data_IF_186642803952
#
_entry.id   IF_186642803952
#
_cell.length_a   1.000
_cell.length_b   1.000
_cell.length_c   1.000
_cell.angle_alpha   90.00
_cell.angle_beta   90.00
_cell.angle_gamma   90.00
#
_symmetry.space_group_name_H-M   'P 1'
#
loop_
_entity.id
_entity.type
_entity.pdbx_description
1 polymer ?
#
# COMPACT_ATOMS: atom_id res chain seq x y z
N UNK A 1 -28.70 -28.08 -10.25
CA UNK A 1 -28.73 -27.63 -8.44
C UNK A 1 -27.74 -27.10 -8.12
N UNK A 2 -26.45 -28.14 -8.40
CA UNK A 2 -24.84 -27.78 -7.77
C UNK A 2 -24.18 -26.93 -8.60
N UNK A 3 -24.53 -26.58 -9.94
CA UNK A 3 -24.21 -25.45 -10.95
C UNK A 3 -24.20 -24.15 -10.36
N UNK A 4 -25.48 -23.78 -9.61
CA UNK A 4 -26.38 -22.72 -9.35
C UNK A 4 -25.60 -22.08 -7.79
N UNK A 5 -25.42 -23.52 -6.93
CA UNK A 5 -25.08 -22.66 -5.79
C UNK A 5 -23.18 -22.67 -5.89
N UNK A 6 -22.58 -23.43 -6.76
CA UNK A 6 -21.31 -22.70 -7.41
C UNK A 6 -21.03 -21.52 -7.85
N UNK A 7 -21.88 -21.17 -8.47
CA UNK A 7 -21.90 -19.49 -9.53
C UNK A 7 -22.58 -18.72 -8.15
N UNK A 8 -23.38 -19.22 -7.55
CA UNK A 8 -23.60 -18.11 -6.08
C UNK A 8 -22.55 -17.76 -5.41
N UNK A 9 -21.80 -18.93 -4.58
CA UNK A 9 -20.82 -18.79 -4.01
C UNK A 9 -19.22 -17.82 -4.81
N UNK A 10 -19.50 -18.14 -6.45
CA UNK A 10 -18.65 -17.11 -7.11
C UNK A 10 -19.06 -15.71 -6.99
N UNK A 11 -20.17 -15.14 -7.29
CA UNK A 11 -21.16 -14.15 -6.86
C UNK A 11 -20.93 -13.60 -5.69
N UNK A 12 -20.84 -14.06 -4.36
CA UNK A 12 -20.24 -13.98 -3.36
C UNK A 12 -18.91 -13.90 -2.80
N UNK A 13 -18.05 -14.34 -3.40
CA UNK A 13 -16.40 -14.52 -3.53
C UNK A 13 -16.37 -15.17 -2.31
N UNK A 14 -16.86 -15.92 -2.10
CA UNK A 14 -16.67 -17.13 -1.22
C UNK A 14 -15.83 -18.69 -1.82
N UNK A 15 -15.95 -18.62 -3.12
CA UNK A 15 -14.88 -19.95 -3.78
C UNK A 15 -15.42 -19.33 -5.60
N UNK A 16 -13.46 -18.95 -5.42
CA UNK A 16 -13.05 -18.91 -7.11
C UNK A 16 -12.36 -20.51 -7.15
N UNK A 17 -13.30 -20.82 -8.60
CA UNK A 17 -12.77 -22.08 -9.03
C UNK A 17 -12.44 -21.56 -10.49
N UNK A 18 -11.11 -21.69 -11.25
CA UNK A 18 -10.78 -21.81 -12.25
C UNK A 18 -11.28 -22.22 -13.82
N UNK A 19 -12.10 -23.40 -13.01
CA UNK A 19 -12.52 -24.28 -14.33
C UNK A 19 -14.19 -23.61 -14.18
N UNK A 20 -14.58 -23.43 -13.52
CA UNK A 20 -16.28 -22.56 -13.39
C UNK A 20 -16.17 -21.37 -13.89
N UNK A 21 -14.52 -20.46 -13.66
CA UNK A 21 -14.52 -19.45 -14.85
C UNK A 21 -14.72 -19.41 -16.33
N UNK A 22 -13.65 -20.44 -16.90
CA UNK A 22 -13.69 -21.06 -18.05
C UNK A 22 -15.02 -21.57 -18.97
N UNK A 23 -15.75 -22.19 -17.98
CA UNK A 23 -16.91 -22.76 -18.27
C UNK A 23 -18.09 -21.46 -18.25
N UNK A 24 -18.22 -20.55 -17.59
CA UNK A 24 -18.76 -19.32 -17.37
C UNK A 24 -18.59 -18.71 -18.61
N UNK A 25 -17.56 -18.47 -19.54
CA UNK A 25 -17.32 -18.10 -20.42
C UNK A 25 -17.41 -18.21 -22.06
N UNK A 26 -18.02 -20.01 -21.71
CA UNK A 26 -18.58 -20.80 -22.73
C UNK A 26 -19.94 -21.15 -22.58
N UNK A 27 -20.36 -21.45 -21.84
CA UNK A 27 -22.04 -21.46 -21.66
C UNK A 27 -23.14 -20.13 -21.29
N UNK A 28 -23.93 -19.71 -22.66
CA UNK A 28 -24.60 -18.81 -22.42
C UNK A 28 -25.50 -18.61 -21.24
N UNK A 29 -25.93 -20.04 -20.47
CA UNK A 29 -26.93 -20.11 -19.93
C UNK A 29 -26.58 -19.65 -18.25
N UNK A 30 -25.42 -20.36 -18.18
CA UNK A 30 -24.60 -19.71 -16.80
C UNK A 30 -24.27 -17.88 -16.79
N UNK A 31 -24.00 -17.70 -18.37
CA UNK A 31 -23.21 -16.42 -18.00
C UNK A 31 -25.01 -15.56 -18.19
N UNK A 32 -25.85 -15.99 -18.53
CA UNK A 32 -27.31 -15.29 -18.11
C UNK A 32 -27.66 -15.46 -16.72
N UNK A 33 -27.47 -16.74 -16.02
CA UNK A 33 -27.59 -16.64 -14.95
C UNK A 33 -26.92 -15.75 -13.73
N UNK A 34 -25.26 -15.69 -14.10
CA UNK A 34 -24.38 -14.44 -13.62
C UNK A 34 -25.07 -13.54 -13.41
N UNK A 35 -25.49 -13.25 -14.31
CA UNK A 35 -26.17 -11.45 -14.91
C UNK A 35 -27.17 -11.35 -14.06
N UNK A 36 -28.06 -11.77 -14.13
CA UNK A 36 -29.51 -11.93 -13.22
C UNK A 36 -29.21 -12.19 -11.94
N UNK A 37 -28.12 -12.47 -11.28
CA UNK A 37 -27.54 -12.60 -9.97
C UNK A 37 -27.26 -11.24 -9.49
N UNK A 38 -26.18 -10.49 -10.16
CA UNK A 38 -25.72 -9.46 -10.08
C UNK A 38 -26.75 -8.26 -10.34
N UNK A 39 -28.13 -8.84 -11.33
CA UNK A 39 -28.57 -7.63 -11.43
C UNK A 39 -29.61 -7.81 -10.16
N UNK A 40 -30.17 -8.28 -9.57
CA UNK A 40 -30.52 -8.93 -8.60
C UNK A 40 -30.44 -8.18 -7.05
N UNK A 41 -29.28 -8.12 -6.76
CA UNK A 41 -28.27 -7.63 -5.72
C UNK A 41 -28.30 -6.07 -6.13
N UNK A 42 -27.81 -5.18 -7.49
CA UNK A 42 -28.16 -3.98 -7.78
C UNK A 42 -29.69 -3.59 -7.42
N UNK A 43 -30.83 -4.47 -7.63
CA UNK A 43 -31.93 -3.95 -7.49
C UNK A 43 -32.30 -4.18 -5.93
N UNK A 44 -31.77 -4.82 -5.36
CA UNK A 44 -32.45 -4.75 -3.66
C UNK A 44 -31.46 -3.73 -3.14
N UNK A 45 -30.11 -3.18 -3.66
CA UNK A 45 -29.29 -2.31 -3.52
C UNK A 45 -29.67 -1.01 -3.51
N UNK A 46 -30.95 -0.69 -4.48
CA UNK A 46 -31.19 0.62 -5.23
C UNK A 46 -30.29 1.66 -6.17
N UNK A 47 -29.49 0.39 -6.80
CA UNK A 47 -28.07 0.77 -7.71
C UNK A 47 -28.93 1.19 -8.82
N UNK A 48 -29.92 0.74 -9.48
CA UNK A 48 -30.09 0.47 -10.24
C UNK A 48 -30.85 1.70 -10.92
N UNK A 49 -30.01 1.89 -12.80
CA UNK A 49 -30.27 3.09 -13.06
C UNK A 49 -31.89 3.29 -13.54
N UNK A 50 -32.61 3.86 -13.84
CA UNK A 50 -34.18 4.53 -14.17
C UNK A 50 -34.33 3.35 -15.41
N UNK A 51 -33.49 3.00 -16.77
CA UNK A 51 -33.35 2.44 -17.50
C UNK A 51 -32.12 1.33 -17.50
N UNK A 52 -32.34 -0.34 -17.42
CA UNK A 52 -31.51 -0.92 -17.19
C UNK A 52 -31.04 -1.10 -19.07
N UNK A 53 -29.99 -0.89 -19.29
CA UNK A 53 -29.64 -1.28 -20.89
C UNK A 53 -28.64 -2.47 -20.68
N UNK A 54 -29.31 -3.80 -21.29
CA UNK A 54 -28.59 -4.93 -21.37
C UNK A 54 -27.28 -5.09 -22.80
N UNK A 55 -27.96 -4.09 -23.86
CA UNK A 55 -26.82 -4.02 -24.69
C UNK A 55 -25.14 -3.15 -24.68
N UNK A 56 -25.00 -2.58 -23.48
CA UNK A 56 -23.31 -2.38 -23.27
C UNK A 56 -22.84 -3.53 -23.09
N UNK A 57 -23.11 -4.67 -22.35
CA UNK A 57 -21.89 -5.45 -22.70
C UNK A 57 -21.73 -6.19 -23.99
N UNK A 58 -23.02 -6.22 -24.60
CA UNK A 58 -22.48 -6.67 -26.37
C UNK A 58 -21.44 -5.84 -26.97
N UNK A 59 -21.96 -4.25 -26.38
CA UNK A 59 -21.05 -3.30 -27.14
C UNK A 59 -19.35 -3.78 -26.77
N UNK A 60 -19.09 -3.58 -25.50
CA UNK A 60 -17.85 -3.57 -24.78
C UNK A 60 -17.69 -5.33 -25.27
N UNK A 61 -18.06 -6.12 -25.29
CA UNK A 61 -17.53 -7.29 -25.77
C UNK A 61 -16.83 -7.06 -27.14
N UNK A 62 -17.78 -6.44 -28.23
CA UNK A 62 -17.25 -5.83 -29.38
C UNK A 62 -15.75 -5.14 -29.48
N UNK A 63 -16.05 -4.24 -29.15
CA UNK A 63 -15.16 -3.35 -29.29
C UNK A 63 -13.65 -4.10 -28.45
N UNK A 64 -13.77 -4.61 -26.98
CA UNK A 64 -12.71 -5.48 -26.79
C UNK A 64 -12.02 -6.38 -28.24
N UNK A 65 -13.20 -7.11 -29.00
CA UNK A 65 -12.61 -8.00 -30.01
C UNK A 65 -12.08 -7.05 -31.15
N UNK A 66 -12.05 -5.86 -31.02
CA UNK A 66 -11.82 -5.20 -32.29
C UNK A 66 -10.46 -4.35 -31.11
N UNK A 67 -9.61 -4.64 -30.28
CA UNK A 67 -8.49 -3.80 -29.91
C UNK A 67 -7.23 -4.82 -30.01
N UNK A 68 -6.37 -4.25 -30.68
CA UNK A 68 -5.33 -5.38 -30.88
C UNK A 68 -4.51 -5.69 -29.78
N UNK A 69 -4.31 -7.12 -29.66
CA UNK A 69 -3.38 -7.85 -28.91
C UNK A 69 -2.84 -7.54 -27.79
N UNK A 70 -2.89 -6.57 -26.78
CA UNK A 70 -1.51 -6.10 -25.81
C UNK A 70 -0.53 -7.10 -25.72
N UNK A 71 0.79 -7.35 -26.40
CA UNK A 71 1.76 -7.61 -26.15
C UNK A 71 2.31 -7.16 -24.83
N UNK A 72 1.88 -7.89 -23.64
CA UNK A 72 2.40 -7.76 -22.82
C UNK A 72 4.10 -8.04 -22.43
N UNK A 73 5.18 -6.82 -22.23
CA UNK A 73 6.57 -7.92 -22.11
C UNK A 73 6.33 -8.97 -20.90
N UNK A 74 6.28 -10.02 -21.77
CA UNK A 74 6.86 -10.96 -21.02
C UNK A 74 8.45 -10.84 -19.72
N UNK A 75 7.56 -10.64 -18.40
CA UNK A 75 8.46 -10.54 -17.42
C UNK A 75 9.79 -11.01 -18.20
N UNK A 76 11.26 -11.57 -18.41
CA UNK A 76 12.11 -12.08 -18.25
C UNK A 76 12.03 -12.89 -17.15
N UNK A 77 11.14 -13.29 -16.61
CA UNK A 77 12.13 -13.97 -15.25
C UNK A 77 13.79 -14.12 -16.05
N UNK A 78 14.40 -13.92 -14.71
CA UNK A 78 15.71 -14.35 -15.31
C UNK A 78 16.75 -13.46 -16.05
N UNK A 79 16.80 -11.98 -15.39
CA UNK A 79 18.22 -11.36 -15.50
C UNK A 79 18.44 -10.12 -14.61
N UNK A 80 17.71 -10.98 -12.73
CA UNK A 80 18.25 -10.81 -11.15
C UNK A 80 19.92 -10.04 -11.14
N UNK A 81 20.49 -10.86 -12.25
CA UNK A 81 22.20 -10.85 -11.74
C UNK A 81 22.95 -9.73 -12.00
N UNK A 82 22.45 -9.53 -13.20
CA UNK A 82 23.28 -7.94 -13.65
C UNK A 82 22.96 -6.70 -12.64
N UNK A 83 21.67 -6.40 -12.35
CA UNK A 83 20.63 -5.10 -11.95
C UNK A 83 21.33 -5.46 -10.32
N UNK A 84 21.13 -6.50 -9.61
CA UNK A 84 21.67 -7.09 -8.17
C UNK A 84 22.90 -6.73 -8.21
N UNK A 85 23.78 -7.15 -9.01
CA UNK A 85 25.50 -6.47 -9.09
C UNK A 85 26.01 -5.23 -9.33
N UNK A 86 25.06 -4.85 -10.17
CA UNK A 86 25.80 -3.15 -10.28
C UNK A 86 25.08 -2.08 -10.04
N UNK A 87 23.45 -2.26 -9.93
CA UNK A 87 22.67 -0.87 -9.26
C UNK A 87 22.59 -1.09 -7.72
N UNK A 88 22.53 -2.29 -7.02
CA UNK A 88 22.34 -2.24 -5.90
C UNK A 88 23.01 -1.77 -5.01
N UNK A 89 24.36 -1.47 -5.02
CA UNK A 89 25.56 -0.70 -3.89
C UNK A 89 25.46 0.73 -4.11
N UNK A 90 24.91 0.96 -5.60
CA UNK A 90 24.85 2.29 -5.67
C UNK A 90 23.29 2.69 -4.95
N UNK A 91 22.33 2.35 -5.11
CA UNK A 91 21.32 2.33 -4.81
C UNK A 91 20.84 2.42 -2.69
N UNK A 92 21.63 1.94 -2.71
CA UNK A 92 21.67 1.87 -0.79
C UNK A 92 22.38 3.17 -0.45
N UNK A 93 23.30 3.54 -1.38
CA UNK A 93 24.15 4.92 -0.84
C UNK A 93 23.50 5.77 -1.60
N UNK A 94 22.94 5.98 -2.55
CA UNK A 94 22.52 7.47 -3.53
C UNK A 94 21.23 7.79 -3.59
N UNK A 95 19.83 6.49 -2.87
CA UNK A 95 19.26 6.81 -2.97
C UNK A 95 17.98 8.05 -1.57
N UNK A 96 19.09 8.24 -0.69
CA UNK A 96 18.78 8.93 -0.01
C UNK A 96 18.52 10.69 -0.86
N UNK A 97 19.24 10.85 -1.50
CA UNK A 97 19.46 12.27 -2.62
C UNK A 97 18.58 12.21 -3.62
N UNK A 98 17.85 11.00 -3.83
CA UNK A 98 17.10 11.06 -4.94
C UNK A 98 15.76 12.01 -4.41
N UNK A 99 15.12 12.30 -3.22
CA UNK A 99 14.10 13.32 -2.52
C UNK A 99 14.32 14.52 -2.56
N UNK A 100 15.41 14.42 -2.28
CA UNK A 100 15.84 16.25 -2.22
C UNK A 100 16.46 16.97 -3.74
N UNK A 101 17.01 15.88 -4.56
CA UNK A 101 17.31 16.71 -6.02
C UNK A 101 15.59 16.27 -6.57
N UNK A 102 15.10 16.02 -6.52
CA UNK A 102 13.84 15.88 -6.89
C UNK A 102 12.75 17.20 -6.87
N UNK A 103 12.78 17.68 -5.50
CA UNK A 103 12.58 18.94 -5.17
C UNK A 103 13.34 20.49 -5.04
N UNK A 104 14.41 20.01 -5.02
CA UNK A 104 15.62 21.09 -5.59
C UNK A 104 15.03 21.28 -6.94
N UNK A 105 14.96 20.51 -8.22
CA UNK A 105 14.54 20.64 -9.30
C UNK A 105 13.72 21.06 -9.74
N UNK A 106 12.68 20.89 -9.14
CA UNK A 106 11.23 21.70 -8.91
C UNK A 106 11.24 22.74 -8.39
N UNK A 107 11.39 23.20 -7.30
CA UNK A 107 12.11 24.93 -6.63
C UNK A 107 12.68 25.71 -7.70
N UNK A 108 13.54 25.14 -8.15
CA UNK A 108 14.87 25.90 -9.45
C UNK A 108 13.58 26.02 -11.14
N UNK A 109 13.09 25.22 -11.29
CA UNK A 109 12.36 24.96 -12.42
C UNK A 109 10.76 25.84 -11.78
N UNK A 110 10.32 26.09 -11.05
CA UNK A 110 9.20 26.96 -10.19
C UNK A 110 9.54 28.35 -9.84
N UNK A 111 10.37 28.59 -9.89
CA UNK A 111 11.14 30.17 -9.57
C UNK A 111 10.34 30.98 -11.06
N UNK A 112 10.50 30.58 -11.92
CA UNK A 112 10.80 31.04 -13.49
C UNK A 112 9.61 31.69 -13.32
N UNK A 113 8.31 30.79 -12.78
CA UNK A 113 6.25 30.74 -13.49
C UNK A 113 5.86 31.94 -12.18
N UNK A 114 6.46 32.32 -10.88
CA UNK A 114 5.96 33.38 -10.23
C UNK A 114 6.79 35.02 -9.94
N UNK A 115 6.89 35.20 -10.92
CA UNK A 115 7.30 36.77 -10.68
C UNK A 115 5.99 37.25 -9.60
N UNK A 116 5.94 36.99 -8.72
CA UNK A 116 5.48 37.68 -7.56
C UNK A 116 6.12 37.97 -6.18
N UNK A 117 6.69 39.23 -6.27
CA UNK A 117 7.38 39.75 -5.05
C UNK A 117 6.39 39.47 -3.82
N UNK A 118 7.68 37.95 -3.36
CA UNK A 118 7.37 38.09 -1.53
C UNK A 118 8.06 37.37 -1.29
N UNK A 119 8.82 38.17 0.05
CA UNK A 119 10.35 38.53 0.75
C UNK A 119 9.71 36.89 1.73
N UNK A 120 10.17 36.30 1.47
CA UNK A 120 11.07 35.01 2.10
C UNK A 120 11.55 35.13 3.66
N UNK A 121 10.46 35.51 4.51
CA UNK A 121 11.07 35.91 5.92
C UNK A 121 10.81 34.68 6.82
N UNK A 122 11.34 33.84 7.14
CA UNK A 122 10.74 32.56 8.37
C UNK A 122 10.68 31.46 7.99
N UNK A 123 12.19 30.83 8.36
CA UNK A 123 12.75 29.75 8.68
C UNK A 123 12.18 28.77 10.07
N UNK A 124 11.15 28.24 10.32
CA UNK A 124 11.00 27.77 11.62
C UNK A 124 10.37 26.28 11.41
N UNK A 125 10.61 25.54 11.71
CA UNK A 125 10.07 24.60 11.57
C UNK A 125 9.08 23.92 12.66
N UNK A 126 7.82 24.72 12.27
CA UNK A 126 6.06 24.54 12.42
C UNK A 126 5.74 23.26 12.79
N UNK A 127 5.80 21.97 12.59
CA UNK A 127 5.25 20.83 12.56
C UNK A 127 3.99 20.70 13.73
N UNK A 128 3.07 21.40 13.81
CA UNK A 128 2.13 21.43 14.45
C UNK A 128 0.74 20.80 13.84
N UNK A 129 0.97 19.37 14.52
CA UNK A 129 -0.43 17.96 14.09
C UNK A 129 -0.67 18.03 15.02
N UNK A 130 -2.04 18.79 14.65
CA UNK A 130 -3.36 18.48 15.46
C UNK A 130 -4.05 17.13 15.31
N UNK A 131 -4.02 15.77 16.16
CA UNK A 131 -4.44 14.54 15.96
C UNK A 131 -6.10 14.88 15.79
N UNK A 132 -6.46 14.49 15.30
CA UNK A 132 -7.75 14.10 15.05
C UNK A 132 -8.27 12.78 15.34
N UNK A 133 -8.66 12.96 16.89
CA UNK A 133 -9.19 11.81 17.19
C UNK A 133 -8.52 10.31 17.05
N UNK A 134 -8.06 10.27 18.18
CA UNK A 134 -7.40 8.72 18.97
C UNK A 134 -6.03 8.43 19.47
N UNK A 135 -5.80 8.41 20.42
CA UNK A 135 -4.35 8.49 21.28
C UNK A 135 -3.43 8.03 20.59
N UNK A 136 -2.22 8.20 20.00
CA UNK A 136 -0.72 7.07 19.86
C UNK A 136 -0.49 7.46 20.93
N UNK A 137 -0.21 5.99 22.19
CA UNK A 137 0.35 5.69 23.19
C UNK A 137 1.79 5.34 22.20
N UNK A 138 2.68 5.69 22.90
CA UNK A 138 4.48 5.21 22.52
C UNK A 138 4.23 3.85 23.29
N UNK A 139 4.86 2.91 22.17
CA UNK A 139 4.88 1.85 22.99
C UNK A 139 6.21 1.89 23.90
N UNK A 140 6.36 2.34 24.93
CA UNK A 140 6.99 1.90 25.99
C UNK A 140 6.46 0.78 27.03
N UNK A 141 7.12 -0.43 27.40
CA UNK A 141 7.03 -1.75 28.12
C UNK A 141 6.97 -0.80 29.44
N UNK A 142 5.14 -0.64 30.01
CA UNK A 142 5.20 0.18 31.38
C UNK A 142 4.48 -1.36 31.53
N UNK A 143 4.64 -2.27 32.40
CA UNK A 143 4.46 -2.73 33.95
C UNK A 143 3.67 -2.44 34.50
N UNK A 144 2.69 -2.64 34.40
CA UNK A 144 0.93 -1.69 34.84
C UNK A 144 1.75 -2.13 36.87
N UNK A 145 1.15 -1.32 37.61
CA UNK A 145 1.07 -1.17 39.05
C UNK A 145 0.10 -0.35 38.98
N UNK A 146 -1.51 -0.39 39.69
CA UNK A 146 -2.08 0.08 39.67
C UNK A 146 -2.42 1.14 40.70
N UNK A 147 -2.88 2.84 40.51
CA UNK A 147 -2.76 3.64 41.36
C UNK A 147 -2.00 4.92 41.60
N UNK A 148 -2.88 5.69 40.90
CA UNK A 148 -2.11 7.90 41.25
C UNK A 148 -1.01 8.00 40.36
N UNK A 149 -1.63 9.20 39.96
CA UNK A 149 -1.07 10.29 39.37
C UNK A 149 0.17 10.47 38.47
N UNK A 150 0.46 10.92 37.63
CA UNK A 150 1.13 11.10 36.44
C UNK A 150 2.68 12.04 37.39
N UNK A 151 3.63 11.19 37.52
CA UNK A 151 5.20 11.94 37.38
C UNK A 151 6.08 11.41 36.24
N UNK A 152 6.08 11.11 35.23
CA UNK A 152 7.28 10.76 34.20
C UNK A 152 8.44 11.02 35.22
N UNK A 153 9.21 9.75 35.38
CA UNK A 153 10.63 10.08 36.40
C UNK A 153 11.39 10.82 35.21
N UNK A 154 12.06 11.78 35.26
CA UNK A 154 12.95 12.60 34.75
C UNK A 154 14.25 12.06 34.98
N UNK A 155 14.46 10.86 33.89
CA UNK A 155 16.00 10.65 34.65
C UNK A 155 16.69 11.47 34.68
N UNK A 156 17.84 11.66 35.71
CA UNK A 156 18.72 12.41 35.63
C UNK A 156 19.57 12.13 34.59
N UNK A 157 20.78 13.31 34.11
CA UNK A 157 21.55 12.66 32.91
C UNK A 157 22.58 11.61 33.18
N UNK A 158 22.73 11.58 34.26
CA UNK A 158 24.07 10.09 34.55
C UNK A 158 23.21 8.86 34.63
N UNK A 159 21.26 9.19 35.08
CA UNK A 159 21.03 8.03 34.34
C UNK A 159 20.74 7.76 33.23
N UNK A 160 20.73 8.89 32.12
CA UNK A 160 20.75 8.52 30.90
C UNK A 160 21.74 7.96 30.19
N UNK A 161 22.79 8.62 30.77
CA UNK A 161 24.33 7.99 30.12
C UNK A 161 24.34 6.32 30.69
N UNK A 162 24.08 5.96 31.72
CA UNK A 162 23.98 4.63 32.30
C UNK A 162 23.25 3.85 31.24
N UNK A 163 21.78 4.54 30.81
CA UNK A 163 20.70 3.28 29.91
C UNK A 163 21.76 3.46 28.37
N UNK A 164 22.54 4.34 28.10
CA UNK A 164 23.36 4.53 26.67
C UNK A 164 23.85 3.52 26.92
N UNK A 165 25.17 3.61 27.90
CA UNK A 165 26.10 2.58 27.93
C UNK A 165 25.80 0.87 28.06
N UNK A 166 24.42 0.50 28.92
CA UNK A 166 23.70 -0.81 28.78
C UNK A 166 23.31 -0.68 27.50
N UNK A 167 22.59 -0.03 26.52
CA UNK A 167 22.24 -0.49 25.21
C UNK A 167 23.65 -0.81 24.69
N UNK A 168 24.48 -0.07 24.53
CA UNK A 168 25.84 0.06 23.49
C UNK A 168 26.41 -1.48 24.02
N UNK A 169 26.61 -1.88 25.30
CA UNK A 169 27.02 -3.77 25.76
C UNK A 169 26.20 -4.31 25.21
N UNK A 170 24.97 -4.23 25.39
CA UNK A 170 24.08 -5.15 24.77
C UNK A 170 23.88 -5.27 23.08
N UNK A 171 23.97 -4.46 22.38
CA UNK A 171 24.42 -4.53 20.87
C UNK A 171 25.61 -4.96 20.57
N UNK A 172 26.68 -5.30 21.20
CA UNK A 172 28.10 -5.60 20.84
C UNK A 172 27.94 -6.85 21.07
N UNK A 173 27.07 -7.17 22.23
CA UNK A 173 27.15 -8.64 22.74
C UNK A 173 25.98 -9.20 22.06
N UNK A 174 25.45 -8.72 21.23
CA UNK A 174 24.31 -9.18 20.28
C UNK A 174 25.00 -9.45 18.99
N UNK A 175 25.86 -8.59 18.73
CA UNK A 175 26.90 -9.01 17.33
C UNK A 175 27.47 -9.89 17.66
N UNK A 176 28.39 -10.50 18.90
CA UNK A 176 28.85 -11.07 19.07
C UNK A 176 28.44 -12.47 18.58
N UNK A 177 27.24 -13.03 19.22
CA UNK A 177 26.52 -14.10 19.69
C UNK A 177 25.85 -14.38 18.02
N UNK A 178 25.60 -13.25 17.38
CA UNK A 178 25.41 -13.87 15.80
C UNK A 178 26.62 -14.06 15.10
N UNK A 179 27.93 -13.78 15.77
CA UNK A 179 29.15 -14.45 15.02
C UNK A 179 29.34 -15.65 15.55
N UNK A 180 28.85 -16.10 16.79
CA UNK A 180 29.30 -17.70 17.11
C UNK A 180 28.22 -18.43 16.69
N UNK A 181 27.39 -17.70 16.04
CA UNK A 181 26.29 -18.91 15.51
C UNK A 181 26.00 -19.36 13.89
N UNK A 182 27.47 -18.36 13.32
CA UNK A 182 27.80 -18.73 11.88
C UNK A 182 29.08 -19.80 12.28
#
# INVERSE_FOLDING_TARGET
MIEKERLSSLVDNESIDAALLDELGKDEALASSWQHYHMIGDVMRGETPATVSLDLTRAITAAIAEEPALTMPKESANDSSFYQKVIQPWLKTGGQFAIAASVALMVITGVQYSNTDAPITGLGPALNVMPFAGIASPVSLSIESPDMYQVPPEFTDEEKVEQVRRINAFVLDHQLQKRIQQ
#
